data_IF_842209984795
#
_entry.id   IF_842209984795
#
_cell.length_a   1.000
_cell.length_b   1.000
_cell.length_c   1.000
_cell.angle_alpha   90.00
_cell.angle_beta   90.00
_cell.angle_gamma   90.00
#
_symmetry.space_group_name_H-M   'P 1'
#
loop_
_entity.id
_entity.type
_entity.pdbx_description
1 polymer ?
#
# COMPACT_ATOMS: atom_id res chain seq x y z
N UNK A 1 8.56 -26.58 -6.60
CA UNK A 1 8.48 -25.25 -6.68
C UNK A 1 9.30 -24.26 -6.61
N UNK A 2 9.72 -23.93 -4.92
CA UNK A 2 10.54 -22.89 -5.06
C UNK A 2 12.05 -23.01 -5.78
N UNK A 3 12.70 -24.12 -6.26
CA UNK A 3 13.73 -24.16 -7.18
C UNK A 3 13.37 -23.70 -8.45
N UNK A 4 12.40 -23.62 -9.27
CA UNK A 4 11.93 -23.93 -10.57
C UNK A 4 11.74 -22.71 -10.54
N UNK A 5 10.91 -22.08 -9.38
CA UNK A 5 10.93 -20.26 -9.33
C UNK A 5 11.87 -19.58 -9.29
N UNK A 6 13.03 -19.73 -8.38
CA UNK A 6 14.36 -19.00 -8.84
C UNK A 6 15.08 -19.47 -9.98
N UNK A 7 15.40 -20.28 -10.67
CA UNK A 7 15.83 -20.85 -11.73
C UNK A 7 15.04 -20.28 -13.18
N UNK A 8 13.94 -20.07 -13.29
CA UNK A 8 12.85 -19.09 -13.93
C UNK A 8 13.51 -17.47 -13.85
N UNK A 9 13.37 -17.04 -13.03
CA UNK A 9 14.36 -16.00 -12.45
C UNK A 9 15.16 -15.04 -12.81
N UNK A 10 16.38 -16.21 -12.80
CA UNK A 10 17.70 -16.29 -12.98
C UNK A 10 18.16 -16.24 -14.69
N UNK A 11 16.85 -16.49 -15.69
CA UNK A 11 17.25 -16.19 -17.27
C UNK A 11 17.71 -17.69 -17.42
N UNK A 12 17.13 -18.83 -16.94
CA UNK A 12 17.48 -20.07 -17.59
C UNK A 12 16.27 -20.65 -18.15
N UNK A 13 15.55 -19.87 -18.85
CA UNK A 13 14.00 -20.62 -18.70
C UNK A 13 13.44 -21.16 -20.10
N UNK A 14 14.87 -21.17 -21.03
CA UNK A 14 14.78 -22.41 -22.40
C UNK A 14 14.91 -23.71 -21.98
N UNK A 15 15.37 -23.87 -20.28
CA UNK A 15 15.48 -25.50 -19.89
C UNK A 15 14.88 -25.66 -19.28
N UNK A 16 14.14 -25.38 -18.50
CA UNK A 16 12.73 -25.60 -17.44
C UNK A 16 11.68 -25.38 -18.24
N UNK A 17 11.35 -24.18 -18.57
CA UNK A 17 9.85 -23.79 -19.27
C UNK A 17 9.24 -25.34 -20.33
N UNK A 18 9.45 -26.12 -20.58
CA UNK A 18 9.22 -26.86 -21.08
C UNK A 18 8.25 -27.60 -20.17
N UNK A 19 8.24 -27.85 -18.84
CA UNK A 19 7.61 -29.02 -18.21
C UNK A 19 7.34 -28.59 -17.29
N UNK A 20 7.04 -26.92 -16.86
CA UNK A 20 6.51 -26.61 -15.92
C UNK A 20 5.07 -25.23 -16.12
N UNK A 21 4.22 -25.70 -15.43
CA UNK A 21 3.19 -24.42 -15.57
C UNK A 21 3.56 -23.26 -14.71
N UNK A 22 4.29 -22.25 -15.36
CA UNK A 22 5.33 -20.89 -14.62
C UNK A 22 3.94 -20.62 -13.95
N UNK A 23 3.25 -19.77 -14.68
CA UNK A 23 1.76 -19.43 -14.54
C UNK A 23 1.20 -20.07 -13.12
N UNK A 24 0.62 -21.16 -12.70
CA UNK A 24 0.54 -21.72 -11.61
C UNK A 24 1.52 -21.88 -10.76
N UNK A 25 3.00 -21.77 -10.89
CA UNK A 25 3.69 -21.42 -9.68
C UNK A 25 3.64 -20.68 -9.11
N UNK A 26 3.53 -19.38 -9.65
CA UNK A 26 3.20 -17.88 -9.17
C UNK A 26 2.00 -18.02 -8.33
N UNK A 27 0.72 -17.82 -8.93
CA UNK A 27 -0.07 -17.71 -8.17
C UNK A 27 -0.47 -19.32 -7.13
N UNK A 28 0.60 -20.38 -7.19
CA UNK A 28 0.40 -21.19 -5.88
C UNK A 28 1.22 -20.48 -4.72
N UNK A 29 1.89 -19.33 -5.46
CA UNK A 29 2.97 -18.69 -4.11
C UNK A 29 1.86 -17.71 -3.65
N UNK A 30 1.65 -17.19 -4.36
CA UNK A 30 0.44 -15.93 -4.01
C UNK A 30 -0.43 -16.70 -2.71
N UNK A 31 -0.86 -17.85 -3.54
CA UNK A 31 -2.06 -18.26 -2.34
C UNK A 31 -1.94 -18.76 -1.31
N UNK A 32 -0.62 -19.00 -1.21
CA UNK A 32 0.59 -19.79 -0.09
C UNK A 32 0.97 -18.71 0.91
N UNK A 33 1.25 -17.55 0.45
CA UNK A 33 1.75 -15.86 0.85
C UNK A 33 0.50 -15.69 1.71
N UNK A 34 -0.96 -15.55 1.33
CA UNK A 34 -2.18 -15.47 1.47
C UNK A 34 -2.50 -16.31 2.99
N UNK A 35 -2.15 -17.45 2.44
CA UNK A 35 -2.47 -18.55 3.81
C UNK A 35 -2.00 -18.43 5.05
N UNK A 36 -0.37 -18.11 5.08
CA UNK A 36 0.30 -18.52 6.01
C UNK A 36 0.88 -17.04 6.73
N UNK A 37 0.04 -15.75 6.41
CA UNK A 37 -0.04 -14.75 6.97
C UNK A 37 -1.57 -14.28 8.03
N UNK A 38 -2.28 -15.74 7.84
CA UNK A 38 -3.20 -16.11 9.32
C UNK A 38 -3.00 -16.09 10.42
N UNK A 39 -1.81 -16.10 11.08
CA UNK A 39 -1.65 -16.63 12.18
C UNK A 39 -0.68 -15.19 12.80
N UNK A 40 -1.03 -14.34 13.51
CA UNK A 40 -0.58 -13.53 14.57
C UNK A 40 0.08 -11.76 13.76
N UNK A 41 -0.42 -11.29 14.06
CA UNK A 41 0.52 -9.50 13.92
C UNK A 41 1.25 -9.59 14.45
N UNK A 42 1.29 -9.73 16.08
CA UNK A 42 1.72 -10.28 17.32
C UNK A 42 2.93 -10.09 17.17
N UNK A 43 3.55 -11.30 16.65
CA UNK A 43 4.90 -10.50 15.61
C UNK A 43 5.56 -10.26 14.99
N UNK A 44 5.84 -9.18 14.19
CA UNK A 44 6.61 -8.73 12.86
C UNK A 44 8.14 -9.13 12.74
N UNK A 45 8.11 -10.52 13.37
CA UNK A 45 9.09 -11.69 12.62
C UNK A 45 10.18 -11.86 11.88
N UNK A 46 10.92 -12.80 11.83
CA UNK A 46 11.28 -13.35 10.94
C UNK A 46 10.69 -14.01 9.73
N UNK A 47 9.82 -14.41 9.72
CA UNK A 47 8.62 -15.07 8.92
C UNK A 47 7.62 -14.00 8.03
N UNK A 48 7.33 -12.92 8.67
CA UNK A 48 6.97 -11.96 7.72
C UNK A 48 7.84 -11.06 7.05
N UNK A 49 9.20 -10.95 7.65
CA UNK A 49 9.93 -10.68 6.90
C UNK A 49 10.48 -11.32 5.35
N UNK A 50 10.31 -12.66 5.41
CA UNK A 50 10.66 -13.57 4.72
C UNK A 50 9.37 -13.35 3.68
N UNK A 51 8.15 -13.35 4.03
CA UNK A 51 6.85 -13.77 3.48
C UNK A 51 6.98 -12.25 2.94
N UNK A 52 7.26 -11.08 3.20
CA UNK A 52 7.68 -9.54 2.60
C UNK A 52 8.23 -9.87 1.19
N UNK A 53 9.69 -10.37 1.68
CA UNK A 53 10.91 -10.85 0.30
C UNK A 53 9.84 -11.23 -0.84
N UNK A 54 9.43 -12.16 -0.65
CA UNK A 54 8.65 -13.52 -1.41
C UNK A 54 7.49 -12.23 -2.44
N UNK A 55 6.87 -11.69 -1.50
CA UNK A 55 5.96 -11.38 -2.52
C UNK A 55 5.85 -10.06 -3.07
N UNK A 56 7.00 -9.32 -2.60
CA UNK A 56 7.82 -7.91 -3.86
C UNK A 56 8.93 -8.86 -4.58
N UNK A 57 8.97 -9.85 -4.78
CA UNK A 57 9.99 -10.62 -5.79
C UNK A 57 8.28 -11.42 -6.87
N UNK A 58 7.67 -11.73 -6.74
CA UNK A 58 6.38 -11.76 -7.24
C UNK A 58 5.98 -10.41 -7.65
N UNK A 59 5.42 -9.60 -7.16
CA UNK A 59 4.92 -8.45 -7.29
C UNK A 59 5.85 -7.90 -8.36
N UNK A 60 7.04 -7.69 -8.30
CA UNK A 60 7.63 -7.14 -9.23
C UNK A 60 8.03 -8.01 -10.47
N UNK A 61 8.23 -8.77 -10.71
CA UNK A 61 8.26 -9.82 -11.89
C UNK A 61 6.61 -9.31 -12.23
N UNK A 62 5.11 -9.83 -11.68
CA UNK A 62 3.96 -9.07 -11.98
C UNK A 62 3.84 -7.51 -12.82
N UNK A 63 4.54 -7.11 -12.24
CA UNK A 63 4.70 -5.24 -12.30
C UNK A 63 5.35 -5.25 -13.65
N UNK A 64 6.71 -6.26 -13.71
CA UNK A 64 7.40 -5.90 -15.27
C UNK A 64 6.52 -6.39 -16.44
N UNK A 65 6.11 -7.46 -16.02
CA UNK A 65 5.18 -8.15 -16.81
C UNK A 65 4.00 -6.97 -17.40
N UNK A 66 3.36 -6.77 -16.71
CA UNK A 66 2.15 -5.11 -16.98
C UNK A 66 2.91 -4.34 -17.74
N UNK A 67 3.74 -3.71 -17.31
CA UNK A 67 4.78 -2.69 -17.88
C UNK A 67 5.28 -2.90 -19.56
N UNK A 68 5.67 -4.51 -19.61
CA UNK A 68 5.91 -4.70 -20.65
C UNK A 68 4.97 -4.67 -21.59
N UNK A 69 3.97 -5.65 -21.04
CA UNK A 69 2.43 -5.49 -21.47
C UNK A 69 1.75 -4.50 -21.98
N UNK A 70 1.33 -3.44 -21.34
CA UNK A 70 1.10 -2.15 -21.63
C UNK A 70 1.99 -1.67 -22.83
N UNK A 71 3.04 -1.85 -23.01
CA UNK A 71 4.55 -0.88 -23.81
C UNK A 71 4.05 -1.53 -25.20
N UNK A 72 3.94 -2.87 -25.08
CA UNK A 72 3.50 -3.44 -26.37
C UNK A 72 2.20 -3.23 -27.03
N UNK A 73 1.11 -3.50 -26.24
CA UNK A 73 -0.22 -2.87 -26.65
C UNK A 73 -0.37 -1.59 -26.20
N UNK A 74 0.19 -0.58 -26.32
CA UNK A 74 0.07 0.82 -26.86
C UNK A 74 -0.71 1.45 -25.51
N UNK A 75 -0.93 0.77 -24.66
CA UNK A 75 -2.20 1.32 -23.72
C UNK A 75 -1.19 2.30 -22.59
N UNK A 76 -0.21 2.58 -22.60
CA UNK A 76 0.72 3.73 -21.89
C UNK A 76 1.06 5.17 -23.41
N UNK A 77 0.54 5.68 -23.57
CA UNK A 77 1.08 7.09 -24.60
C UNK A 77 2.04 7.77 -23.80
N UNK A 78 3.24 7.33 -24.49
CA UNK A 78 4.79 7.68 -24.08
C UNK A 78 5.74 7.32 -24.79
N UNK A 79 6.85 7.52 -25.56
CA UNK A 79 7.92 6.86 -25.92
C UNK A 79 8.41 6.40 -24.26
N UNK A 80 8.75 4.82 -24.55
CA UNK A 80 9.49 4.28 -23.38
C UNK A 80 10.92 4.37 -23.82
N UNK A 81 11.94 5.11 -22.68
CA UNK A 81 13.24 5.70 -22.82
C UNK A 81 13.27 3.73 -22.06
N UNK A 82 14.01 3.12 -23.39
CA UNK A 82 14.63 1.95 -22.83
C UNK A 82 16.18 2.29 -22.29
N UNK A 83 15.81 1.30 -21.22
CA UNK A 83 16.98 1.09 -20.67
C UNK A 83 18.01 0.16 -21.46
N UNK A 84 19.38 0.75 -21.45
CA UNK A 84 20.06 -0.36 -21.68
C UNK A 84 19.63 -2.02 -21.10
N UNK A 85 19.06 -2.80 -22.04
CA UNK A 85 19.05 -4.08 -21.87
C UNK A 85 19.70 -5.06 -21.86
N UNK A 86 20.45 -5.73 -20.63
CA UNK A 86 20.99 -7.07 -21.23
C UNK A 86 20.35 -8.26 -21.43
N UNK A 87 20.97 -9.07 -22.63
CA UNK A 87 19.97 -10.26 -23.20
C UNK A 87 19.67 -11.14 -22.13
N UNK A 88 19.71 -10.71 -20.87
CA UNK A 88 19.05 -11.52 -19.67
C UNK A 88 17.94 -11.05 -19.69
N UNK A 89 18.05 -9.44 -19.29
CA UNK A 89 16.76 -8.87 -18.89
C UNK A 89 15.82 -8.98 -19.99
N UNK A 90 15.96 -8.66 -21.59
CA UNK A 90 15.27 -8.82 -22.44
C UNK A 90 14.13 -10.77 -22.48
N UNK A 91 15.16 -11.64 -22.19
CA UNK A 91 14.25 -13.40 -21.70
C UNK A 91 13.40 -13.20 -20.32
N UNK A 92 13.89 -12.31 -19.56
CA UNK A 92 13.26 -11.69 -17.96
C UNK A 92 11.97 -11.20 -18.76
N UNK A 93 12.14 -10.11 -19.14
CA UNK A 93 10.85 -9.43 -19.75
C UNK A 93 9.65 -10.41 -20.40
N UNK A 94 10.14 -10.98 -21.09
CA UNK A 94 9.36 -12.37 -21.94
C UNK A 94 9.01 -13.04 -21.37
N UNK A 95 9.42 -13.41 -20.03
CA UNK A 95 8.85 -14.57 -19.51
C UNK A 95 8.18 -13.74 -18.32
N UNK A 96 8.24 -12.33 -17.79
CA UNK A 96 7.64 -11.63 -17.17
C UNK A 96 6.02 -11.45 -18.35
N UNK A 97 6.02 -11.05 -19.41
CA UNK A 97 4.94 -10.41 -20.10
C UNK A 97 4.25 -12.00 -20.39
N UNK A 98 4.59 -12.69 -20.26
CA UNK A 98 4.19 -14.23 -20.84
C UNK A 98 2.80 -14.64 -19.62
N UNK A 99 3.02 -13.88 -18.38
CA UNK A 99 2.14 -13.91 -17.55
C UNK A 99 1.17 -13.47 -17.46
N UNK A 100 1.13 -11.96 -17.91
CA UNK A 100 -0.16 -10.97 -18.22
C UNK A 100 -1.24 -11.71 -18.30
N UNK A 101 -1.35 -12.41 -19.84
CA UNK A 101 -2.68 -13.47 -20.37
C UNK A 101 -3.31 -14.02 -19.30
N UNK A 102 -2.69 -14.61 -18.29
CA UNK A 102 -2.94 -16.02 -17.54
C UNK A 102 -3.63 -15.08 -15.76
N UNK A 103 -3.32 -13.65 -16.03
CA UNK A 103 -3.83 -12.80 -14.53
C UNK A 103 -5.66 -12.44 -14.88
N UNK A 104 -5.86 -12.58 -16.86
CA UNK A 104 -6.85 -12.58 -17.00
C UNK A 104 -7.69 -13.44 -17.64
N UNK A 105 -7.37 -14.61 -17.31
CA UNK A 105 -8.12 -15.90 -17.26
C UNK A 105 -9.10 -16.01 -16.63
N UNK A 106 -10.05 -16.50 -16.55
CA UNK A 106 -11.56 -16.65 -16.46
C UNK A 106 -11.75 -17.48 -15.07
N UNK A 107 -11.83 -16.58 -13.93
CA UNK A 107 -11.62 -17.11 -12.55
C UNK A 107 -10.39 -16.53 -11.89
N UNK A 108 -8.85 -15.96 -12.40
CA UNK A 108 -7.95 -15.52 -11.61
C UNK A 108 -7.86 -14.33 -11.17
N UNK A 109 -8.47 -13.80 -12.01
CA UNK A 109 -8.35 -12.28 -11.82
C UNK A 109 -9.11 -11.71 -10.68
N UNK A 110 -10.46 -12.50 -9.92
CA UNK A 110 -11.29 -12.41 -8.94
C UNK A 110 -10.40 -12.35 -7.79
N UNK A 111 -9.87 -14.06 -7.74
CA UNK A 111 -9.23 -14.65 -6.99
C UNK A 111 -8.03 -13.61 -6.54
N UNK A 112 -7.44 -12.89 -7.75
CA UNK A 112 -6.61 -12.46 -7.54
C UNK A 112 -6.72 -10.49 -6.56
N UNK A 113 -7.52 -10.24 -6.98
CA UNK A 113 -8.18 -9.24 -6.46
C UNK A 113 -8.46 -9.14 -4.86
N UNK A 114 -9.19 -10.81 -4.21
CA UNK A 114 -9.08 -10.85 -3.23
C UNK A 114 -8.25 -11.18 -2.51
N UNK A 115 -6.70 -12.05 -2.86
CA UNK A 115 -5.82 -11.78 -2.20
C UNK A 115 -4.99 -10.45 -1.93
N UNK A 116 -4.92 -9.87 -2.85
CA UNK A 116 -4.45 -8.61 -3.07
C UNK A 116 -5.36 -7.79 -1.94
N UNK A 117 -6.19 -7.47 -1.75
CA UNK A 117 -7.18 -6.74 -1.16
C UNK A 117 -6.60 -7.18 0.64
N UNK A 118 -6.58 -8.37 0.21
CA UNK A 118 -6.83 -9.35 2.09
C UNK A 118 -4.73 -9.38 2.24
N UNK A 119 -4.35 -9.17 1.98
CA UNK A 119 -2.59 -8.56 2.01
C UNK A 119 -2.36 -7.27 2.19
N UNK A 120 -3.22 -6.10 1.36
CA UNK A 120 -2.87 -4.95 1.41
C UNK A 120 -3.61 -4.63 2.83
N UNK A 121 -4.75 -4.98 3.34
CA UNK A 121 -4.99 -4.37 4.64
C UNK A 121 -4.22 -5.16 5.84
N UNK A 122 -3.77 -6.72 5.45
CA UNK A 122 -2.68 -7.02 6.06
C UNK A 122 -1.53 -5.53 6.28
N UNK A 123 -0.86 -5.55 4.91
CA UNK A 123 0.07 -4.57 5.07
C UNK A 123 -0.01 -3.45 5.87
N UNK A 124 -1.00 -2.80 5.58
CA UNK A 124 -1.50 -1.81 5.93
C UNK A 124 -1.43 -2.23 7.84
N UNK A 125 -1.88 -2.89 8.51
CA UNK A 125 -2.18 -3.09 9.87
C UNK A 125 -0.79 -3.21 11.05
N UNK A 126 0.27 -4.02 9.94
CA UNK A 126 1.42 -3.98 10.33
C UNK A 126 2.68 -3.14 10.05
N UNK A 127 1.85 -2.07 8.82
CA UNK A 127 2.62 -0.75 9.06
C UNK A 127 2.07 0.05 9.71
N UNK A 128 1.06 0.29 10.20
CA UNK A 128 0.93 0.95 11.33
C UNK A 128 1.86 0.26 12.90
N UNK A 129 1.81 -0.76 13.27
CA UNK A 129 2.40 -1.62 14.21
C UNK A 129 3.62 -1.37 14.24
N UNK A 130 4.46 -1.42 12.89
CA UNK A 130 5.73 -0.97 12.90
C UNK A 130 5.99 0.41 12.83
N UNK A 131 5.43 0.99 12.64
CA UNK A 131 5.60 2.39 12.60
C UNK A 131 5.55 3.37 14.30
N UNK A 132 4.52 2.73 14.51
CA UNK A 132 4.23 3.15 16.45
C UNK A 132 5.13 2.59 16.83
N UNK A 133 6.11 1.09 16.53
CA UNK A 133 6.98 0.73 17.09
C UNK A 133 8.31 1.28 16.96
N UNK A 134 8.60 1.91 16.11
CA UNK A 134 9.23 2.69 15.30
C UNK A 134 9.52 4.36 15.74
N UNK A 135 8.64 4.37 16.10
CA UNK A 135 8.61 5.95 17.20
C UNK A 135 8.54 5.82 18.38
N UNK A 136 8.72 4.84 19.35
CA UNK A 136 8.42 4.29 20.64
C UNK A 136 9.05 2.74 20.88
N UNK A 137 9.78 3.20 22.21
CA UNK A 137 10.34 2.14 23.22
C UNK A 137 8.98 2.05 24.21
N UNK A 138 8.47 0.77 24.62
CA UNK A 138 7.76 1.00 25.74
C UNK A 138 6.83 1.35 26.24
N UNK A 139 6.21 2.86 25.83
CA UNK A 139 5.30 3.58 26.39
C UNK A 139 3.71 3.23 25.87
N UNK A 140 3.17 2.34 24.87
CA UNK A 140 2.17 2.89 24.02
C UNK A 140 1.82 1.12 23.41
N UNK A 141 2.37 0.81 24.36
CA UNK A 141 1.80 -1.12 24.35
C UNK A 141 0.38 -1.14 24.46
N UNK A 142 -0.78 -1.52 23.53
CA UNK A 142 -1.93 -2.29 24.18
C UNK A 142 -3.56 -1.50 23.30
N UNK A 143 -3.41 -0.87 23.05
CA UNK A 143 -4.04 0.00 22.82
C UNK A 143 -4.77 0.60 21.05
N UNK A 144 -5.88 0.54 20.48
CA UNK A 144 -6.67 0.38 19.24
C UNK A 144 -6.31 1.74 18.36
N UNK A 145 -5.67 2.30 19.01
CA UNK A 145 -5.56 3.61 17.86
C UNK A 145 -4.30 4.70 19.11
N UNK A 146 -3.24 5.12 18.61
CA UNK A 146 -2.37 5.83 18.90
C UNK A 146 -2.20 7.64 18.43
N UNK A 147 -2.34 8.86 18.96
CA UNK A 147 -2.37 9.69 18.43
C UNK A 147 -0.76 10.12 17.68
N UNK A 148 -0.05 9.03 17.61
CA UNK A 148 1.16 9.43 16.70
C UNK A 148 0.85 8.87 15.94
N UNK A 149 -0.24 8.11 15.05
CA UNK A 149 -0.42 8.08 13.86
C UNK A 149 -1.22 8.68 12.82
N UNK A 150 -1.52 10.05 13.64
CA UNK A 150 -2.21 11.31 13.30
C UNK A 150 -0.37 12.01 11.98
N UNK A 151 0.57 11.80 13.11
CA UNK A 151 1.72 12.54 12.65
C UNK A 151 2.14 11.79 11.08
N UNK A 152 2.13 10.91 10.32
CA UNK A 152 1.92 10.80 8.66
C UNK A 152 0.71 10.84 7.95
N UNK A 153 -0.81 11.46 8.53
CA UNK A 153 -1.47 12.13 7.95
C UNK A 153 -1.27 13.79 7.18
N UNK A 154 -1.45 13.52 5.49
CA UNK A 154 -0.88 14.51 4.90
C UNK A 154 -1.18 15.99 5.61
N UNK A 155 -3.05 15.95 6.19
CA UNK A 155 -3.95 16.64 6.60
C UNK A 155 -2.81 17.66 8.13
N UNK A 156 -1.74 17.12 8.15
CA UNK A 156 -1.31 18.22 9.57
C UNK A 156 0.01 18.91 9.27
N UNK A 157 0.12 19.93 9.44
CA UNK A 157 1.28 20.54 8.94
C UNK A 157 2.47 20.28 9.80
N UNK A 158 3.84 21.05 9.64
CA UNK A 158 5.05 20.63 10.37
C UNK A 158 5.14 20.87 11.37
N UNK A 159 4.56 22.23 11.99
CA UNK A 159 4.64 22.98 13.25
C UNK A 159 3.63 21.97 14.36
N UNK A 160 2.32 21.17 14.08
CA UNK A 160 1.93 20.47 14.45
C UNK A 160 2.55 19.31 14.81
N UNK A 161 3.41 18.66 13.99
CA UNK A 161 3.85 17.36 14.00
C UNK A 161 5.08 17.83 14.92
N UNK A 162 5.85 18.24 14.52
CA UNK A 162 7.00 18.56 15.74
C UNK A 162 6.65 19.23 17.20
N UNK A 163 5.14 19.63 17.39
CA UNK A 163 4.84 20.25 19.00
C UNK A 163 4.37 18.14 19.79
N UNK A 164 3.36 17.88 18.83
CA UNK A 164 3.17 16.42 19.05
C UNK A 164 4.24 15.37 19.50
N UNK A 165 4.88 15.49 18.68
CA UNK A 165 6.56 15.11 19.03
C UNK A 165 7.25 15.18 20.15
N UNK A 166 7.46 16.11 20.18
CA UNK A 166 8.15 17.05 21.64
C UNK A 166 7.62 16.72 22.55
N UNK A 167 6.39 16.89 22.72
CA UNK A 167 5.53 16.36 23.83
C UNK A 167 5.15 15.18 24.25
N UNK A 168 5.35 14.00 23.57
CA UNK A 168 5.75 12.78 23.08
C UNK A 168 7.01 12.28 24.08
N UNK A 169 8.23 12.67 23.90
CA UNK A 169 9.70 12.92 24.37
C UNK A 169 10.21 12.42 22.82
N UNK A 170 9.94 12.30 21.33
CA UNK A 170 10.47 11.96 20.42
C UNK A 170 11.14 13.35 20.27
N UNK A 171 12.06 12.85 19.07
CA UNK A 171 12.94 14.27 18.29
C UNK A 171 11.90 14.04 17.10
N UNK A 172 11.64 15.21 16.50
CA UNK A 172 11.11 15.48 15.17
C UNK A 172 11.67 15.25 13.94
N UNK A 173 13.20 15.27 14.21
CA UNK A 173 13.88 14.72 13.04
C UNK A 173 14.23 12.95 12.36
N UNK A 174 13.50 12.35 13.67
CA UNK A 174 13.15 10.88 12.96
C UNK A 174 11.99 10.86 12.42
N UNK A 175 10.46 11.54 12.13
CA UNK A 175 9.74 11.39 11.21
C UNK A 175 10.15 11.84 10.17
N UNK A 176 10.87 12.93 10.24
CA UNK A 176 11.27 13.22 8.95
C UNK A 176 11.92 12.51 7.67
N UNK A 177 12.87 11.59 8.45
CA UNK A 177 13.66 10.14 8.08
C UNK A 177 12.87 9.51 7.51
N UNK A 178 11.50 9.54 8.06
CA UNK A 178 10.37 7.84 7.49
C UNK A 178 9.58 8.41 6.57
N UNK A 179 9.32 10.07 6.52
CA UNK A 179 8.69 10.63 5.40
C UNK A 179 9.44 9.90 4.15
N UNK A 180 10.69 10.61 3.79
CA UNK A 180 11.36 10.16 2.94
C UNK A 180 12.11 8.86 2.56
N UNK A 181 11.28 8.09 3.85
CA UNK A 181 11.59 6.28 3.16
C UNK A 181 11.82 5.39 2.14
N UNK A 182 10.30 5.63 0.84
CA UNK A 182 9.89 5.29 0.30
C UNK A 182 10.95 5.85 -0.64
N UNK A 183 10.75 7.23 -0.59
CA UNK A 183 11.76 8.13 -1.72
C UNK A 183 12.72 7.67 -1.94
N UNK A 184 13.84 7.15 -0.69
CA UNK A 184 15.12 6.95 -0.53
C UNK A 184 15.23 5.47 -0.85
N UNK A 185 14.68 4.95 -1.12
CA UNK A 185 14.33 3.45 -1.26
C UNK A 185 14.35 3.28 -2.51
N UNK A 186 13.80 3.72 -3.40
CA UNK A 186 13.06 3.98 -4.66
C UNK A 186 14.46 4.46 -5.76
N UNK A 187 15.10 5.68 -4.81
CA UNK A 187 16.80 6.11 -5.29
C UNK A 187 17.72 5.17 -4.97
N UNK A 188 17.75 4.34 -3.90
CA UNK A 188 18.82 3.15 -3.74
C UNK A 188 18.45 2.00 -4.77
N UNK A 189 17.09 1.86 -5.28
CA UNK A 189 17.60 0.86 -6.79
C UNK A 189 17.28 1.17 -7.44
N UNK A 190 17.30 2.36 -7.65
CA UNK A 190 17.88 2.70 -9.23
C UNK A 190 19.09 2.92 -9.23
N UNK A 191 19.84 3.48 -8.02
CA UNK A 191 21.26 4.00 -8.23
C UNK A 191 21.97 1.99 -8.08
N UNK A 192 21.65 1.10 -7.29
CA UNK A 192 22.24 -0.17 -6.85
C UNK A 192 22.10 -1.13 -8.01
N UNK A 193 20.84 -0.87 -9.03
CA UNK A 193 20.48 -2.01 -9.93
C UNK A 193 20.74 -1.09 -11.77
N UNK A 194 21.92 -2.50 -12.32
CA UNK A 194 21.43 -1.82 -13.40
C UNK A 194 21.00 -3.02 -14.20
N UNK A 195 19.75 -2.73 -14.89
CA UNK A 195 18.83 -3.19 -15.83
C UNK A 195 17.80 -3.90 -14.95
N UNK A 196 16.75 -4.48 -15.46
CA UNK A 196 15.53 -4.71 -14.78
C UNK A 196 15.63 -5.82 -13.67
N UNK A 197 16.60 -6.88 -14.21
CA UNK A 197 16.67 -7.95 -12.97
C UNK A 197 17.18 -7.45 -12.06
N UNK A 198 18.05 -6.47 -11.89
CA UNK A 198 18.92 -6.27 -10.84
C UNK A 198 18.09 -5.52 -9.90
N UNK A 199 17.20 -4.63 -10.18
CA UNK A 199 16.42 -4.05 -9.66
C UNK A 199 15.01 -4.66 -8.79
N UNK A 200 14.30 -5.86 -9.71
CA UNK A 200 13.80 -6.65 -9.27
C UNK A 200 14.45 -7.62 -7.76
N UNK A 201 15.31 -7.75 -8.16
CA UNK A 201 16.38 -8.16 -6.84
C UNK A 201 16.52 -7.34 -5.56
N UNK A 202 17.44 -6.46 -5.92
CA UNK A 202 17.44 -5.25 -4.60
C UNK A 202 15.88 -5.19 -4.27
N UNK A 203 14.72 -4.83 -4.64
CA UNK A 203 13.78 -4.86 -3.72
C UNK A 203 12.88 -6.01 -3.25
N UNK A 204 13.33 -7.24 -3.75
CA UNK A 204 13.08 -8.53 -2.68
C UNK A 204 14.50 -8.73 -1.48
N UNK A 205 15.63 -8.16 -2.02
CA UNK A 205 16.46 -8.42 -0.71
C UNK A 205 16.51 -7.17 0.67
N UNK A 206 15.52 -5.96 -0.06
CA UNK A 206 15.58 -4.72 1.27
C UNK A 206 14.49 -5.27 2.58
N UNK A 207 13.78 -6.52 1.88
CA UNK A 207 12.97 -6.74 3.19
C UNK A 207 13.90 -7.30 4.54
N UNK A 208 13.58 -6.75 5.73
CA UNK A 208 13.95 -7.13 6.89
C UNK A 208 15.66 -5.91 6.63
N UNK A 209 15.97 -4.92 6.56
CA UNK A 209 16.51 -3.90 6.13
C UNK A 209 16.12 -2.78 7.07
N UNK A 210 16.85 -2.15 7.81
CA UNK A 210 18.34 -2.72 8.71
C UNK A 210 17.96 -4.00 9.63
N UNK A 211 18.75 -4.81 9.43
CA UNK A 211 18.43 -5.78 9.97
C UNK A 211 19.00 -6.20 11.73
N UNK A 212 18.68 -5.09 12.46
CA UNK A 212 18.63 -5.36 13.55
C UNK A 212 17.27 -6.09 14.35
N UNK A 213 17.84 -7.10 15.16
CA UNK A 213 16.82 -7.82 15.65
C UNK A 213 15.79 -7.23 17.14
N UNK A 214 16.13 -6.24 17.35
CA UNK A 214 14.96 -5.50 18.40
C UNK A 214 14.03 -4.22 17.45
N UNK A 215 14.77 -4.41 16.07
CA UNK A 215 14.23 -3.18 15.90
C UNK A 215 12.94 -2.85 14.81
N UNK A 216 12.21 -2.40 15.19
CA UNK A 216 10.93 -2.20 14.32
C UNK A 216 10.99 -1.58 12.73
N UNK A 217 12.14 -1.12 12.75
CA UNK A 217 12.50 -0.51 11.36
C UNK A 217 12.60 -1.88 10.07
N UNK A 218 12.69 -2.52 10.09
CA UNK A 218 12.68 -4.10 8.93
C UNK A 218 11.48 -4.09 8.51
N UNK A 219 10.64 -4.20 9.72
CA UNK A 219 8.85 -4.44 9.40
C UNK A 219 8.55 -3.28 8.85
N UNK A 220 8.68 -2.10 9.30
CA UNK A 220 8.43 -0.87 8.39
C UNK A 220 8.60 -1.06 6.96
N UNK A 221 10.06 -1.10 6.76
CA UNK A 221 10.56 -1.12 5.42
C UNK A 221 10.15 -2.24 4.26
N UNK A 222 9.93 -3.62 4.90
CA UNK A 222 8.77 -4.66 4.48
C UNK A 222 7.79 -4.03 4.15
N UNK A 223 6.86 -3.63 5.17
CA UNK A 223 5.28 -2.72 4.86
C UNK A 223 5.24 -2.38 3.87
N UNK A 224 6.47 -0.87 3.72
CA UNK A 224 6.70 0.04 2.74
C UNK A 224 6.70 -0.63 1.13
N UNK A 225 7.37 -1.27 1.16
CA UNK A 225 7.85 -2.00 0.15
C UNK A 225 6.83 -3.07 -0.64
N UNK A 226 6.18 -3.96 0.22
CA UNK A 226 4.91 -4.86 0.22
C UNK A 226 3.65 -4.09 -0.26
N UNK A 227 3.21 -2.76 0.25
CA UNK A 227 2.04 -1.79 0.25
C UNK A 227 2.36 -1.05 -1.59
N UNK A 228 3.58 -0.53 -1.58
CA UNK A 228 4.31 -0.33 -2.76
C UNK A 228 3.60 -1.05 -4.09
N UNK A 229 4.04 -2.34 -3.69
CA UNK A 229 4.26 -3.48 -5.12
C UNK A 229 2.77 -3.66 -5.06
N UNK A 230 1.71 -3.67 -4.22
CA UNK A 230 0.63 -4.36 -4.50
C UNK A 230 -0.14 -2.86 -5.37
N UNK A 231 0.27 -1.72 -4.98
CA UNK A 231 -0.22 -0.27 -5.48
C UNK A 231 -0.09 -0.59 -6.68
N UNK A 232 1.37 -0.72 -7.55
CA UNK A 232 1.74 -0.50 -8.60
C UNK A 232 1.01 -1.56 -9.48
N UNK A 233 0.66 -2.71 -9.09
CA UNK A 233 0.09 -4.14 -9.93
C UNK A 233 -1.14 -3.34 -9.62
N UNK A 234 -2.42 -2.81 -8.74
CA UNK A 234 -3.33 -2.95 -8.95
C UNK A 234 -3.49 -1.94 -9.77
N UNK A 235 -3.10 -0.53 -9.32
CA UNK A 235 -3.12 0.38 -10.61
C UNK A 235 -2.48 0.30 -12.58
N UNK A 236 -1.67 -0.49 -12.15
CA UNK A 236 -1.56 -1.56 -13.75
C UNK A 236 -2.20 -2.35 -14.43
N UNK A 237 -3.07 -3.41 -13.75
CA UNK A 237 -4.09 -4.23 -13.76
C UNK A 237 -5.09 -3.76 -14.42
N UNK A 238 -5.41 -2.73 -13.28
CA UNK A 238 -6.63 -1.66 -13.85
C UNK A 238 -6.79 -0.97 -15.35
N UNK A 239 -5.69 -0.36 -15.36
CA UNK A 239 -5.14 0.15 -16.63
C UNK A 239 -4.87 -0.95 -18.23
N UNK A 240 -4.97 -2.33 -17.64
CA UNK A 240 -5.08 -3.08 -19.15
C UNK A 240 -6.48 -3.60 -19.13
N UNK A 241 -7.17 -3.67 -17.91
CA UNK A 241 -8.61 -3.80 -18.22
C UNK A 241 -9.85 -2.41 -18.77
N UNK A 242 -9.05 -1.44 -18.06
CA UNK A 242 -10.03 -0.49 -18.57
C UNK A 242 -9.73 -0.29 -20.23
N UNK A 243 -8.81 -0.92 -20.87
CA UNK A 243 -8.39 -0.62 -22.56
C UNK A 243 -9.42 -2.12 -22.99
N UNK A 244 -9.49 -3.13 -21.83
CA UNK A 244 -10.17 -4.17 -22.48
C UNK A 244 -11.42 -4.87 -21.92
N UNK A 245 -12.06 -3.99 -20.85
CA UNK A 245 -13.66 -3.95 -21.15
C UNK A 245 -13.56 -4.05 -19.12
N UNK A 246 -15.00 -3.94 -18.64
CA UNK A 246 -15.92 -3.85 -17.40
C UNK A 246 -15.41 -5.08 -16.29
N UNK A 247 -14.98 -4.41 -15.46
CA UNK A 247 -14.44 -4.99 -13.94
C UNK A 247 -15.98 -5.56 -13.31
N UNK A 248 -15.87 -6.97 -12.83
CA UNK A 248 -17.15 -7.70 -12.35
C UNK A 248 -15.80 -7.96 -11.43
N UNK A 249 -15.53 -6.95 -10.07
CA UNK A 249 -15.25 -7.00 -8.93
C UNK A 249 -16.04 -6.91 -7.72
N UNK A 250 -16.00 -8.49 -6.68
CA UNK A 250 -17.33 -8.49 -5.77
C UNK A 250 -16.99 -7.11 -4.90
N UNK A 251 -18.16 -6.93 -4.35
CA UNK A 251 -18.62 -5.53 -4.10
C UNK A 251 -17.93 -4.85 -2.75
N UNK A 252 -17.67 -6.25 -2.32
CA UNK A 252 -17.39 -6.23 -0.87
C UNK A 252 -15.50 -5.94 -0.69
N UNK A 253 -14.75 -6.79 -1.77
CA UNK A 253 -13.63 -6.82 -2.05
C UNK A 253 -13.06 -5.15 -2.69
N UNK A 254 -13.75 -4.72 -3.60
CA UNK A 254 -13.94 -3.46 -4.25
C UNK A 254 -14.16 -2.82 -2.91
N UNK A 255 -15.10 -2.42 -2.26
CA UNK A 255 -14.97 -1.65 -0.79
C UNK A 255 -13.62 -1.37 -0.03
N UNK A 256 -13.14 -2.50 0.33
CA UNK A 256 -11.87 -2.97 0.92
C UNK A 256 -10.70 -2.80 0.07
N UNK A 257 -10.64 -2.51 -1.06
CA UNK A 257 -9.20 -1.76 -2.20
C UNK A 257 -9.65 -0.44 -2.00
N UNK A 258 -10.44 0.26 -1.86
CA UNK A 258 -11.05 1.78 -2.12
C UNK A 258 -10.84 2.24 -0.77
N UNK A 259 -10.94 1.40 0.81
CA UNK A 259 -10.87 1.69 2.07
C UNK A 259 -9.14 1.93 2.02
N UNK A 260 -8.65 0.93 1.44
CA UNK A 260 -6.72 0.36 1.75
C UNK A 260 -5.90 1.96 0.64
N UNK A 261 -6.88 2.02 -0.25
CA UNK A 261 -6.31 2.96 -1.09
C UNK A 261 -6.26 4.34 -0.03
N UNK A 262 -7.56 4.63 0.04
CA UNK A 262 -8.19 5.84 0.96
C UNK A 262 -6.57 6.13 1.87
N UNK A 263 -6.59 5.03 2.91
CA UNK A 263 -5.54 5.19 3.43
C UNK A 263 -4.16 5.06 3.23
N UNK A 264 -3.76 4.83 2.28
CA UNK A 264 -2.35 5.36 1.56
C UNK A 264 -2.03 6.71 0.92
N UNK A 265 -3.47 7.11 0.66
CA UNK A 265 -3.67 8.25 0.24
C UNK A 265 -3.79 9.37 0.94
N UNK A 266 -3.84 9.22 1.95
CA UNK A 266 -3.95 9.96 3.02
C UNK A 266 -2.63 9.81 4.39
N UNK A 267 -1.94 9.41 4.05
CA UNK A 267 -0.64 8.75 4.66
C UNK A 267 0.89 9.31 3.55
N UNK A 268 1.36 10.17 4.74
CA UNK A 268 2.60 10.95 3.51
C UNK A 268 3.63 10.03 3.47
N UNK A 269 3.75 8.84 3.99
CA UNK A 269 4.60 8.13 3.66
C UNK A 269 4.88 7.41 2.31
N UNK A 270 3.60 7.41 1.79
CA UNK A 270 3.23 7.19 0.74
C UNK A 270 2.88 8.24 -0.51
N UNK A 271 3.57 9.47 -0.47
CA UNK A 271 3.02 10.70 -1.19
C UNK A 271 3.76 10.32 -2.39
N UNK A 272 4.35 9.45 -2.98
CA UNK A 272 4.70 8.87 -3.86
C UNK A 272 3.93 8.39 -5.19
N UNK A 273 3.58 7.44 -4.21
CA UNK A 273 2.15 6.62 -4.71
C UNK A 273 0.27 7.48 -4.60
N UNK A 274 0.64 8.49 -4.22
CA UNK A 274 -1.07 9.28 -4.29
C UNK A 274 -1.55 8.96 -5.70
N UNK A 275 -0.87 9.73 -6.66
CA UNK A 275 -1.35 9.70 -8.26
C UNK A 275 -1.64 8.31 -8.57
N UNK A 276 -1.48 6.90 -8.13
CA UNK A 276 -1.94 5.85 -8.40
C UNK A 276 -2.96 5.47 -7.30
N UNK A 277 -2.90 5.45 -6.03
CA UNK A 277 -4.12 5.84 -5.28
C UNK A 277 -5.10 6.78 -5.91
N UNK A 278 -5.10 7.47 -6.54
CA UNK A 278 -6.15 8.27 -7.31
C UNK A 278 -6.99 7.69 -8.47
N UNK A 279 -5.86 6.76 -9.48
CA UNK A 279 -6.28 6.35 -10.56
C UNK A 279 -6.98 5.23 -10.20
N UNK A 280 -6.62 4.87 -9.00
CA UNK A 280 -7.36 3.45 -8.78
C UNK A 280 -8.64 3.46 -8.20
N UNK A 281 -8.42 4.61 -7.37
CA UNK A 281 -10.17 4.96 -6.80
C UNK A 281 -10.99 5.64 -7.86
N UNK A 282 -10.49 6.39 -8.86
CA UNK A 282 -11.42 6.57 -9.79
C UNK A 282 -12.07 5.62 -10.55
N UNK A 283 -10.85 4.54 -11.04
CA UNK A 283 -11.33 3.56 -11.60
C UNK A 283 -12.57 2.62 -10.81
N UNK A 284 -12.50 2.09 -9.84
CA UNK A 284 -13.04 1.28 -9.09
C UNK A 284 -14.43 1.72 -8.56
N UNK A 285 -14.75 3.37 -8.70
CA UNK A 285 -15.65 3.77 -8.14
C UNK A 285 -15.95 4.44 -9.50
N UNK A 286 -15.94 4.07 -10.80
CA UNK A 286 -16.75 4.41 -12.14
C UNK A 286 -18.08 3.45 -12.02
N UNK A 287 -18.85 3.94 -11.86
CA UNK A 287 -20.20 3.48 -12.02
C UNK A 287 -21.46 3.35 -10.75
N UNK A 288 -20.36 3.66 -9.62
CA UNK A 288 -21.13 3.75 -8.04
C UNK A 288 -22.33 4.87 -8.21
N UNK A 289 -22.19 5.75 -8.84
CA UNK A 289 -23.03 7.02 -9.15
C UNK A 289 -23.37 8.12 -7.62
N UNK A 290 -22.29 8.71 -7.57
CA UNK A 290 -22.68 9.34 -6.15
C UNK A 290 -20.80 10.57 -5.94
N UNK A 291 -21.31 11.44 -4.93
CA UNK A 291 -20.01 12.10 -4.29
C UNK A 291 -18.64 11.33 -4.62
N UNK A 292 -17.84 11.80 -4.41
CA UNK A 292 -16.38 12.05 -4.18
C UNK A 292 -16.18 11.43 -2.56
N UNK A 293 -16.52 10.33 -1.76
CA UNK A 293 -16.59 10.16 -0.74
C UNK A 293 -15.01 10.02 0.03
N UNK A 294 -13.91 10.56 -0.38
CA UNK A 294 -12.38 10.37 -0.17
C UNK A 294 -12.63 11.15 1.18
N UNK A 295 -13.21 12.40 0.77
CA UNK A 295 -13.36 13.22 2.33
C UNK A 295 -14.52 12.37 3.19
N UNK A 296 -15.07 11.64 2.99
CA UNK A 296 -15.72 10.88 4.27
C UNK A 296 -14.57 10.05 4.85
N UNK A 297 -13.62 9.97 4.09
CA UNK A 297 -12.75 8.51 4.90
C UNK A 297 -11.76 9.66 5.87
N UNK A 298 -11.55 10.98 5.48
CA UNK A 298 -10.53 11.73 6.34
C UNK A 298 -11.87 11.99 7.75
N UNK A 299 -13.01 12.36 7.69
CA UNK A 299 -14.03 12.72 8.55
C UNK A 299 -13.94 11.70 9.32
N UNK A 300 -14.64 10.15 8.91
CA UNK A 300 -14.03 9.25 10.07
C UNK A 300 -12.27 9.01 10.72
N UNK A 301 -11.72 9.12 9.83
CA UNK A 301 -10.64 8.78 10.68
C UNK A 301 -9.94 10.37 11.78
N UNK A 302 -10.74 11.24 11.24
CA UNK A 302 -11.06 12.60 12.46
C UNK A 302 -11.83 12.16 13.45
N UNK A 303 -12.80 11.60 13.72
CA UNK A 303 -13.75 11.11 14.66
C UNK A 303 -13.30 10.17 15.15
N UNK A 304 -12.58 9.16 14.62
CA UNK A 304 -12.05 8.01 15.69
C UNK A 304 -11.03 9.04 16.27
N UNK A 305 -10.03 9.79 16.18
CA UNK A 305 -9.27 10.61 16.65
C UNK A 305 -9.41 10.98 18.10
N UNK A 306 -10.68 11.79 17.80
CA UNK A 306 -11.31 12.91 18.84
C UNK A 306 -12.52 12.10 19.81
N UNK A 307 -12.26 10.76 19.14
CA UNK A 307 -13.16 9.46 20.77
C UNK A 307 -12.32 8.83 20.83
N UNK A 308 -11.04 9.19 20.38
CA UNK A 308 -9.58 8.11 21.26
C UNK A 308 -8.88 9.21 22.26
N UNK A 309 -9.03 10.54 21.89
CA UNK A 309 -8.42 11.65 22.58
C UNK A 309 -9.77 11.97 23.93
N UNK A 310 -10.76 11.93 23.57
CA UNK A 310 -11.89 12.35 24.74
C UNK A 310 -11.49 10.71 25.91
N UNK A 311 -11.58 9.47 25.24
CA UNK A 311 -11.55 8.39 26.24
C UNK A 311 -10.27 8.04 26.97
N UNK A 312 -9.36 8.69 26.52
CA UNK A 312 -7.84 8.92 27.16
C UNK A 312 -7.77 10.11 27.77
N UNK A 313 -7.55 10.35 29.12
CA UNK A 313 -7.47 11.97 29.71
C UNK A 313 -6.05 12.23 29.27
N UNK A 314 -6.34 12.89 28.07
CA UNK A 314 -5.01 13.38 27.47
C UNK A 314 -4.63 14.95 28.28
N UNK A 315 -3.45 14.69 29.29
CA UNK A 315 -2.94 15.31 30.30
C UNK A 315 -2.61 16.77 29.95
N UNK A 316 -2.94 17.35 28.21
CA UNK A 316 -2.09 18.41 27.80
C UNK A 316 -3.59 19.32 26.85
N UNK A 317 -4.33 20.23 27.32
CA UNK A 317 -5.17 20.73 26.90
C UNK A 317 -4.82 21.17 25.29
N UNK A 318 -3.54 22.18 25.45
CA UNK A 318 -3.42 22.69 23.89
C UNK A 318 -3.59 21.54 22.40
N UNK A 319 -2.45 20.58 22.96
CA UNK A 319 -2.71 19.39 22.01
C UNK A 319 -4.48 19.19 21.21
N UNK A 320 -4.95 18.62 22.54
CA UNK A 320 -6.59 18.37 22.40
C UNK A 320 -7.48 19.42 21.74
N UNK A 321 -6.73 20.93 22.30
CA UNK A 321 -7.66 22.16 21.52
C UNK A 321 -7.17 22.23 20.15
N UNK A 322 -5.87 22.20 19.52
CA UNK A 322 -5.51 22.11 18.49
C UNK A 322 -6.00 21.39 17.52
N UNK A 323 -6.18 19.45 17.99
CA UNK A 323 -6.90 18.48 17.15
C UNK A 323 -8.33 18.54 16.88
N UNK A 324 -8.46 19.23 17.56
CA UNK A 324 -10.21 19.92 17.50
C UNK A 324 -9.99 20.87 16.59
N UNK A 325 -9.36 22.12 16.89
CA UNK A 325 -9.40 23.03 15.87
C UNK A 325 -9.23 22.21 14.46
N UNK A 326 -8.54 21.53 13.99
CA UNK A 326 -8.17 20.50 13.01
C UNK A 326 -9.19 20.14 12.07
N UNK A 327 -9.90 19.81 12.88
CA UNK A 327 -11.18 18.66 12.93
C UNK A 327 -12.03 19.88 12.59
N UNK A 328 -12.74 21.08 12.84
CA UNK A 328 -13.25 22.00 12.96
C UNK A 328 -13.08 22.69 11.43
N UNK A 329 -12.23 22.87 10.67
CA UNK A 329 -10.93 23.22 10.14
C UNK A 329 -11.39 22.51 8.89
N UNK A 330 -11.71 20.90 9.32
CA UNK A 330 -11.46 20.63 7.84
C UNK A 330 -12.95 20.05 7.37
N UNK A 331 -13.87 20.25 8.54
CA UNK A 331 -15.17 20.10 8.38
C UNK A 331 -16.28 21.18 7.86
N UNK A 332 -15.61 22.65 8.38
CA UNK A 332 -15.64 23.90 7.63
C UNK A 332 -15.05 23.72 6.35
N UNK A 333 -14.39 23.65 5.72
CA UNK A 333 -14.06 23.64 4.59
C UNK A 333 -14.42 22.47 3.48
N UNK A 334 -15.30 21.48 4.20
CA UNK A 334 -15.65 20.93 3.13
C UNK A 334 -17.38 21.48 3.23
N UNK A 335 -17.89 21.42 4.45
CA UNK A 335 -19.32 22.48 4.01
C UNK A 335 -18.95 23.65 3.34
N UNK A 336 -18.18 24.21 3.16
CA UNK A 336 -17.98 25.78 2.48
C UNK A 336 -17.83 25.14 1.02
N UNK A 337 -17.40 24.41 0.39
CA UNK A 337 -17.39 23.41 -0.82
C UNK A 337 -18.11 23.07 -1.36
N UNK A 338 -19.18 23.63 -1.93
CA UNK A 338 -20.47 23.01 -2.60
C UNK A 338 -20.02 21.95 -3.26
N UNK A 339 -19.35 21.62 -4.38
CA UNK A 339 -18.64 20.47 -4.39
C UNK A 339 -18.84 19.01 -3.52
N UNK A 340 -18.65 19.49 -1.92
CA UNK A 340 -17.89 18.65 -1.24
C UNK A 340 -19.22 18.97 0.15
N UNK A 341 -19.87 19.69 -0.19
CA UNK A 341 -21.02 19.74 1.36
C UNK A 341 -22.10 18.93 1.32
N UNK A 342 -22.47 17.66 -0.03
CA UNK A 342 -22.97 16.74 -0.30
C UNK A 342 -22.14 15.71 1.09
N UNK A 343 -21.08 15.27 1.26
CA UNK A 343 -20.33 14.16 1.63
C UNK A 343 -20.70 14.81 2.77
N UNK A 344 -20.48 16.10 3.24
CA UNK A 344 -20.53 16.27 5.07
C UNK A 344 -21.77 16.42 5.55
N UNK A 345 -23.17 16.86 4.60
CA UNK A 345 -24.53 16.14 5.20
C UNK A 345 -24.56 14.87 5.01
N UNK A 346 -23.67 14.16 4.28
CA UNK A 346 -24.31 12.67 4.30
C UNK A 346 -23.32 12.25 5.69
N UNK A 347 -22.32 12.51 5.84
CA UNK A 347 -21.60 12.22 6.78
C UNK A 347 -22.58 12.13 8.46
N UNK A 348 -23.27 13.39 8.47
CA UNK A 348 -24.10 14.22 9.68
C UNK A 348 -25.76 13.38 9.57
N UNK A 349 -26.13 12.96 8.53
CA UNK A 349 -27.00 11.97 8.38
C UNK A 349 -26.72 10.82 8.85
N UNK A 350 -25.82 10.08 8.91
CA UNK A 350 -25.35 8.66 8.83
C UNK A 350 -25.63 8.40 10.59
N UNK A 351 -25.12 9.71 11.03
CA UNK A 351 -25.28 9.63 12.76
C UNK A 351 -26.39 9.38 13.39
N UNK A 352 -27.70 9.69 12.85
CA UNK A 352 -29.21 9.71 12.98
C UNK A 352 -29.99 7.97 12.31
N UNK A 353 -28.63 7.36 12.15
CA UNK A 353 -28.94 5.93 12.02
C UNK A 353 -28.32 4.76 12.63
N UNK A 354 -27.37 5.42 13.33
CA UNK A 354 -26.54 4.46 13.76
C UNK A 354 -27.12 3.95 15.22
N UNK A 355 -28.43 3.71 15.87
CA UNK A 355 -28.81 3.27 16.49
C UNK A 355 -29.69 2.38 16.23
N UNK A 356 -29.65 1.96 14.83
CA UNK A 356 -30.37 0.70 14.09
C UNK A 356 -29.67 -0.27 13.64
N UNK A 357 -28.25 -0.48 13.39
CA UNK A 357 -27.70 -1.10 12.96
C UNK A 357 -26.35 -1.48 13.82
N UNK A 358 -25.99 -1.75 14.97
CA UNK A 358 -25.15 -2.28 15.99
C UNK A 358 -24.65 -3.76 15.63
#
# INVERSE_FOLDING_TARGET
>A
HFFYFSHSLLGHSGKIGMHINFPAVVFGVLQHLHVQTIEDIGELGWDFLRNGSWLSLLLSLLNTGIWGYCIKNTIISGNPVWPEHTSRDSEFLTLAQCLVPCVFDANQEAMLLRILSSLLDRCLRAHEKAFLSSLNSSKYSGDRFSPLLLLKHTGFDKCMQDELLEKGGLNPCQLESVYDLLSKLDGTVDKMGSGIISKVFWEFVLHGFPSHFQTPSGALVSCILSIRGIINFLDGLLKIKDANGMISVETEVRQQILDSVMTIKSDRIFESLHGKCEAIYSNLSTGLGGPDYSYLYIMKHMEEFLRNINCREVTDGRIHEWIVTKAIDTMDGLRKDPSRAVVFNFFLSVEDVSEQFK
#
